data_IF_499220570265
#
_entry.id   IF_499220570265
#
_cell.length_a   1.000
_cell.length_b   1.000
_cell.length_c   1.000
_cell.angle_alpha   90.00
_cell.angle_beta   90.00
_cell.angle_gamma   90.00
#
_symmetry.space_group_name_H-M   'P 1'
#
loop_
_entity.id
_entity.type
_entity.pdbx_description
1 polymer ?
#
# COMPACT_ATOMS: atom_id res chain seq x y z
N UNK A 1 4.10 -3.71 -14.25
CA UNK A 1 3.27 -2.33 -14.73
C UNK A 1 1.93 -2.58 -14.84
N UNK A 2 0.87 -1.21 -14.03
CA UNK A 2 -0.14 -1.11 -13.90
C UNK A 2 -0.65 0.54 -14.78
N UNK A 3 -1.57 0.17 -15.80
CA UNK A 3 -2.25 1.13 -16.40
C UNK A 3 -4.16 1.12 -16.15
N UNK A 4 -4.15 1.87 -15.75
CA UNK A 4 -5.87 2.70 -15.60
C UNK A 4 -6.63 3.83 -16.61
N UNK A 5 -7.28 3.39 -16.76
CA UNK A 5 -8.08 4.61 -18.12
C UNK A 5 -9.77 4.92 -18.05
N UNK A 6 -9.72 6.04 -17.46
CA UNK A 6 -11.50 6.93 -16.96
C UNK A 6 -11.67 6.06 -15.83
N UNK A 7 -11.56 5.35 -14.95
CA UNK A 7 -12.06 4.82 -13.57
C UNK A 7 -12.44 5.64 -13.23
N UNK A 8 -13.70 5.46 -13.11
CA UNK A 8 -14.97 6.36 -12.01
C UNK A 8 -15.58 5.43 -11.44
N UNK A 9 -16.28 6.45 -10.06
CA UNK A 9 -16.48 5.45 -8.69
C UNK A 9 -17.85 6.47 -8.11
N UNK A 10 -19.70 5.91 -8.12
CA UNK A 10 -20.18 6.71 -7.17
C UNK A 10 -20.70 6.00 -6.29
N UNK A 11 -20.90 6.62 -5.30
CA UNK A 11 -21.94 5.75 -4.37
C UNK A 11 -23.77 6.41 -4.01
N UNK A 12 -24.28 5.64 -3.89
CA UNK A 12 -25.87 5.87 -4.04
C UNK A 12 -25.80 6.97 -2.30
N UNK A 13 -26.95 8.16 -3.03
CA UNK A 13 -27.91 8.57 -4.35
C UNK A 13 -27.13 9.01 -5.51
N UNK A 14 -26.23 9.41 -5.80
CA UNK A 14 -25.84 9.61 -7.11
C UNK A 14 -24.08 10.57 -6.89
N UNK A 15 -23.67 10.21 -5.60
CA UNK A 15 -22.44 11.03 -5.01
C UNK A 15 -20.97 10.42 -6.21
N UNK A 16 -20.51 11.18 -6.85
CA UNK A 16 -19.70 10.69 -7.88
C UNK A 16 -17.93 11.00 -6.58
N UNK A 17 -18.01 10.33 -6.11
CA UNK A 17 -16.32 10.19 -5.59
C UNK A 17 -14.66 10.34 -6.69
N UNK A 18 -15.03 9.62 -7.28
CA UNK A 18 -13.90 9.08 -8.81
C UNK A 18 -14.36 9.87 -9.85
N UNK A 19 -13.57 10.67 -11.15
CA UNK A 19 -14.41 11.31 -12.09
C UNK A 19 -13.12 10.50 -13.18
N UNK A 20 -13.23 9.71 -13.98
CA UNK A 20 -12.17 9.42 -15.22
C UNK A 20 -10.65 9.45 -14.88
N UNK A 21 -10.33 8.58 -13.83
CA UNK A 21 -9.09 9.02 -13.26
C UNK A 21 -8.17 7.73 -13.99
N UNK A 22 -7.39 8.24 -14.57
CA UNK A 22 -6.44 7.80 -15.71
C UNK A 22 -5.05 7.97 -15.69
N UNK A 23 -3.96 6.95 -15.20
CA UNK A 23 -2.53 6.82 -15.37
C UNK A 23 -1.62 5.58 -15.57
N UNK A 24 -0.54 5.62 -15.46
CA UNK A 24 0.02 4.58 -15.33
C UNK A 24 1.17 4.91 -14.33
N UNK A 25 1.31 3.46 -13.89
CA UNK A 25 2.59 3.29 -13.11
C UNK A 25 3.25 2.18 -12.96
N UNK A 26 4.45 2.10 -12.88
CA UNK A 26 5.50 1.31 -13.42
C UNK A 26 6.26 0.83 -12.01
N UNK A 27 7.19 -0.54 -12.35
CA UNK A 27 7.73 -1.55 -11.36
C UNK A 27 9.09 -0.20 -10.67
N UNK A 28 9.23 -0.70 -9.62
CA UNK A 28 9.90 0.45 -8.55
C UNK A 28 9.74 1.72 -8.02
N UNK A 29 7.99 2.60 -8.67
CA UNK A 29 7.72 3.48 -8.67
C UNK A 29 7.56 3.74 -7.15
N UNK A 30 7.56 4.72 -6.29
CA UNK A 30 6.79 5.43 -5.18
C UNK A 30 6.26 6.18 -5.18
N UNK A 31 4.53 6.61 -5.95
CA UNK A 31 4.08 7.54 -5.98
C UNK A 31 2.90 7.65 -5.04
N UNK A 32 3.48 9.15 -4.27
CA UNK A 32 3.07 9.72 -3.22
C UNK A 32 1.79 10.61 -4.15
N UNK A 33 0.30 10.00 -3.46
CA UNK A 33 -1.04 10.60 -3.51
C UNK A 33 -1.30 11.78 -2.94
N UNK A 34 -1.37 12.77 -2.86
CA UNK A 34 -1.59 13.90 -2.00
C UNK A 34 -3.15 14.49 -2.18
N UNK A 35 -3.51 15.04 -1.55
CA UNK A 35 -4.82 16.17 -1.86
C UNK A 35 -6.00 16.30 -0.60
N UNK A 36 -6.67 16.75 -0.38
CA UNK A 36 -7.43 17.61 0.90
C UNK A 36 -8.00 16.10 1.14
N UNK A 37 -8.62 16.06 2.00
CA UNK A 37 -9.44 15.33 3.30
C UNK A 37 -10.81 15.06 2.03
N UNK A 38 -11.28 14.30 1.99
CA UNK A 38 -12.62 14.05 0.88
C UNK A 38 -12.45 14.11 -0.54
N UNK A 39 -10.94 13.85 -0.98
CA UNK A 39 -10.77 14.03 -2.24
C UNK A 39 -11.23 12.45 -2.79
N UNK A 40 -11.14 11.52 -2.50
CA UNK A 40 -11.13 10.55 -2.99
C UNK A 40 -9.97 9.22 -2.58
N UNK A 41 -8.53 9.81 -2.16
CA UNK A 41 -7.61 8.58 -2.21
C UNK A 41 -7.50 7.47 -1.95
N UNK A 42 -8.36 7.02 -0.31
CA UNK A 42 -8.64 6.10 0.00
C UNK A 42 -9.99 4.83 -0.39
N UNK A 43 -10.64 5.83 -1.61
CA UNK A 43 -11.63 5.06 -2.73
C UNK A 43 -10.72 4.55 -3.74
N UNK A 44 -9.93 5.20 -4.11
CA UNK A 44 -8.79 4.96 -5.52
C UNK A 44 -8.26 4.15 -4.94
N UNK A 45 -7.20 4.43 -3.53
CA UNK A 45 -6.68 2.70 -3.06
C UNK A 45 -7.65 1.27 -3.07
N UNK A 46 -8.64 1.39 -2.44
CA UNK A 46 -9.62 0.51 -2.42
C UNK A 46 -10.44 0.07 -3.75
N UNK A 47 -10.21 0.81 -4.87
CA UNK A 47 -10.48 0.09 -6.08
C UNK A 47 -9.47 -0.49 -6.83
N UNK A 48 -8.14 0.30 -6.40
CA UNK A 48 -7.00 -0.27 -7.17
C UNK A 48 -6.63 -1.35 -6.87
N UNK A 49 -6.98 -1.89 -5.60
CA UNK A 49 -6.37 -3.26 -4.65
C UNK A 49 -7.72 -4.39 -4.51
N UNK A 50 -8.76 -3.84 -5.68
CA UNK A 50 -9.94 -4.81 -5.41
C UNK A 50 -10.88 -4.68 -4.03
N UNK A 51 -10.74 -3.68 -3.10
CA UNK A 51 -11.10 -3.84 -2.01
C UNK A 51 -12.72 -3.38 -2.53
N UNK A 52 -13.07 -2.34 -2.93
CA UNK A 52 -14.30 -1.60 -3.81
C UNK A 52 -14.35 -2.07 -5.23
N UNK A 53 -15.49 -2.11 -6.11
CA UNK A 53 -16.07 -2.14 -7.70
C UNK A 53 -16.10 -0.48 -7.85
N UNK A 54 -15.42 -0.28 -8.98
CA UNK A 54 -15.50 1.05 -9.86
C UNK A 54 -16.86 0.88 -10.74
N UNK A 55 -17.16 1.35 -11.54
CA UNK A 55 -18.40 1.72 -11.73
C UNK A 55 -18.20 2.05 -13.46
N UNK A 56 -17.27 2.63 -14.02
CA UNK A 56 -16.45 2.64 -14.93
C UNK A 56 -14.84 2.57 -15.40
N UNK A 57 -14.57 2.29 -16.92
CA UNK A 57 -13.07 2.47 -16.83
C UNK A 57 -12.58 1.02 -16.87
N UNK A 58 -11.06 1.41 -17.51
CA UNK A 58 -10.51 -0.05 -17.46
C UNK A 58 -9.28 -0.27 -16.56
N UNK A 59 -8.64 -1.34 -16.25
CA UNK A 59 -7.67 -1.57 -15.58
C UNK A 59 -6.94 -2.82 -15.90
N UNK A 60 -5.39 -2.15 -16.65
CA UNK A 60 -4.49 -3.45 -17.06
C UNK A 60 -3.34 -3.29 -16.09
N UNK A 61 -3.49 -4.93 -15.54
CA UNK A 61 -1.97 -5.73 -14.49
C UNK A 61 -1.38 -6.48 -15.39
N UNK A 62 0.06 -5.97 -15.37
CA UNK A 62 1.13 -6.81 -16.67
C UNK A 62 0.27 -7.16 -17.80
N UNK A 63 -0.18 -6.19 -18.53
CA UNK A 63 -0.79 -6.26 -19.63
C UNK A 63 -2.02 -7.51 -20.08
N UNK A 64 -2.79 -7.39 -18.68
CA UNK A 64 -4.18 -8.26 -18.89
C UNK A 64 -5.24 -7.30 -18.24
N UNK A 65 -6.32 -7.17 -18.90
CA UNK A 65 -7.49 -6.30 -18.15
C UNK A 65 -8.03 -6.85 -17.29
N UNK A 66 -7.96 -6.29 -16.10
CA UNK A 66 -8.72 -7.00 -14.47
C UNK A 66 -10.09 -6.61 -14.88
N UNK A 67 -10.15 -5.97 -15.06
CA UNK A 67 -11.85 -4.78 -15.11
C UNK A 67 -13.10 -6.07 -14.49
N UNK A 68 -12.90 -6.90 -15.20
CA UNK A 68 -14.28 -8.08 -15.00
C UNK A 68 -13.55 -9.33 -14.32
N UNK A 69 -12.35 -8.88 -13.43
CA UNK A 69 -11.68 -10.19 -12.48
C UNK A 69 -12.98 -10.26 -11.27
N UNK A 70 -13.41 -11.81 -11.46
CA UNK A 70 -14.14 -12.13 -10.75
C UNK A 70 -13.59 -13.47 -9.99
N UNK A 71 -13.80 -13.75 -8.78
CA UNK A 71 -13.76 -15.30 -7.77
C UNK A 71 -12.67 -15.50 -7.81
N UNK A 72 -12.21 -16.37 -8.24
CA UNK A 72 -10.29 -16.93 -7.82
C UNK A 72 -9.44 -16.43 -8.57
N UNK A 73 -9.90 -15.38 -9.93
CA UNK A 73 -8.78 -14.52 -10.62
C UNK A 73 -8.48 -13.57 -9.58
N UNK A 74 -9.88 -12.69 -9.25
CA UNK A 74 -9.60 -11.61 -8.10
C UNK A 74 -8.71 -12.15 -6.72
N UNK A 75 -9.16 -13.37 -6.22
CA UNK A 75 -8.64 -13.78 -5.23
C UNK A 75 -6.57 -13.79 -5.97
N UNK A 76 -6.31 -14.14 -6.66
CA UNK A 76 -5.05 -14.49 -7.02
C UNK A 76 -4.28 -13.05 -7.29
N UNK A 77 -5.34 -11.94 -8.09
CA UNK A 77 -4.61 -11.05 -7.77
C UNK A 77 -4.07 -9.84 -6.34
N UNK A 78 -5.24 -10.61 -5.71
CA UNK A 78 -4.94 -10.00 -4.33
C UNK A 78 -3.45 -10.67 -3.50
N UNK A 79 -3.66 -11.59 -4.19
CA UNK A 79 -2.18 -12.42 -3.27
C UNK A 79 -1.19 -11.61 -3.56
N UNK A 80 -0.95 -11.03 -5.09
CA UNK A 80 0.33 -10.28 -5.23
C UNK A 80 0.06 -8.77 -5.10
N UNK A 81 -0.73 -8.35 -3.97
CA UNK A 81 -1.07 -7.25 -3.51
C UNK A 81 -0.95 -7.21 -1.80
N UNK A 82 -0.93 -5.58 -1.25
CA UNK A 82 -1.14 -5.49 -0.12
C UNK A 82 -1.33 -4.49 0.30
N UNK A 83 -2.53 -4.53 1.03
CA UNK A 83 -3.16 -2.54 1.34
C UNK A 83 -2.64 -2.81 3.18
N UNK A 84 -1.85 -1.56 3.28
CA UNK A 84 -1.66 -0.87 4.52
C UNK A 84 -2.45 -0.08 5.13
N UNK A 85 -3.20 0.05 5.78
CA UNK A 85 -3.77 0.62 6.60
C UNK A 85 -3.23 1.74 7.54
N UNK A 86 -4.13 2.51 7.88
CA UNK A 86 -3.92 4.09 8.71
C UNK A 86 -3.19 2.76 10.36
N UNK A 87 -4.38 2.37 10.59
CA UNK A 87 -4.47 1.42 11.72
C UNK A 87 -4.17 0.01 11.24
N UNK A 88 -2.36 -0.85 11.26
CA UNK A 88 -2.19 -2.00 11.12
C UNK A 88 -3.28 -3.19 11.30
N UNK A 89 -3.45 -4.01 10.66
CA UNK A 89 -4.60 -4.90 10.69
C UNK A 89 -3.33 -6.13 11.23
N UNK A 90 -3.24 -6.14 12.82
CA UNK A 90 -2.00 -7.14 13.06
C UNK A 90 -2.73 -7.58 14.58
N UNK A 91 -2.47 -9.12 15.17
CA UNK A 91 -3.00 -9.32 15.91
C UNK A 91 -1.94 -8.80 17.51
N UNK A 92 -2.96 -8.21 18.25
CA UNK A 92 -1.90 -7.95 19.21
C UNK A 92 -1.08 -8.69 20.14
N UNK A 93 -1.69 -9.75 20.24
CA UNK A 93 -1.51 -10.67 21.67
C UNK A 93 -0.34 -11.30 20.67
N UNK A 94 -0.47 -11.54 19.64
CA UNK A 94 1.32 -12.27 19.00
C UNK A 94 1.67 -11.30 18.76
N UNK A 95 3.46 -12.12 18.89
CA UNK A 95 4.62 -11.13 18.98
C UNK A 95 5.13 -10.68 17.17
N UNK A 96 5.43 -9.87 16.61
CA UNK A 96 5.91 -9.24 15.37
C UNK A 96 6.13 -10.49 14.46
N UNK A 97 7.29 -11.34 14.98
CA UNK A 97 7.10 -12.52 13.94
C UNK A 97 5.94 -13.21 13.49
N UNK A 98 5.53 -13.81 14.43
CA UNK A 98 3.94 -14.59 14.43
C UNK A 98 2.79 -13.40 13.52
N UNK A 99 3.17 -12.17 13.81
CA UNK A 99 2.25 -11.29 12.76
C UNK A 99 2.75 -11.29 11.36
N UNK A 100 4.23 -11.43 11.13
CA UNK A 100 5.05 -11.67 10.09
C UNK A 100 4.52 -12.98 9.04
N UNK A 101 4.87 -13.82 10.01
CA UNK A 101 4.39 -15.32 9.49
C UNK A 101 3.00 -15.41 9.54
N UNK A 102 1.84 -14.72 9.74
CA UNK A 102 0.89 -15.17 9.26
C UNK A 102 0.18 -14.57 7.78
N UNK A 103 1.22 -13.66 7.27
CA UNK A 103 1.39 -13.18 5.71
C UNK A 103 0.98 -14.26 4.96
N UNK A 104 2.15 -15.52 5.08
CA UNK A 104 1.92 -16.79 4.44
C UNK A 104 0.90 -17.34 4.32
N UNK A 105 0.05 -17.55 4.58
CA UNK A 105 -0.88 -18.36 5.26
C UNK A 105 -2.35 -18.12 3.69
N UNK A 106 -2.07 -16.82 3.16
CA UNK A 106 -2.55 -16.42 1.83
C UNK A 106 -1.99 -17.35 0.48
N UNK A 107 -0.62 -17.73 0.42
CA UNK A 107 0.30 -18.75 -0.27
C UNK A 107 -0.16 -20.13 -0.12
N UNK A 108 0.16 -20.66 1.14
CA UNK A 108 0.07 -22.00 1.30
C UNK A 108 -1.26 -22.83 1.28
N UNK A 109 -1.04 -23.87 0.89
CA UNK A 109 -1.94 -25.38 0.92
C UNK A 109 -2.66 -24.86 2.24
N UNK A 110 -4.05 -25.08 1.88
CA UNK A 110 -5.32 -24.81 3.32
C UNK A 110 -4.67 -26.63 4.15
N UNK A 111 -4.45 -27.32 3.88
CA UNK A 111 -3.57 -28.60 5.15
C UNK A 111 -2.74 -27.53 5.64
N UNK A 112 -1.43 -27.05 5.01
CA UNK A 112 -0.78 -26.23 5.77
C UNK A 112 -1.08 -25.72 7.34
N UNK A 113 -2.44 -24.70 6.63
CA UNK A 113 -3.38 -23.39 7.47
C UNK A 113 -3.16 -24.34 8.71
N UNK A 114 -4.25 -25.61 8.25
CA UNK A 114 -4.95 -26.43 9.47
C UNK A 114 -3.97 -27.40 10.86
N UNK A 115 -2.70 -27.54 9.93
CA UNK A 115 -1.73 -27.98 10.77
C UNK A 115 -0.63 -26.95 11.35
N UNK A 116 -0.61 -25.45 10.90
CA UNK A 116 -0.13 -24.33 12.14
C UNK A 116 1.62 -24.56 12.05
N UNK A 117 1.65 -25.74 10.99
CA UNK A 117 3.28 -25.95 10.95
C UNK A 117 4.22 -24.47 9.66
N UNK A 118 4.87 -23.97 10.46
CA UNK A 118 5.83 -23.18 10.13
C UNK A 118 6.71 -23.97 9.99
N UNK A 119 7.93 -23.55 8.50
CA UNK A 119 9.01 -24.37 8.35
C UNK A 119 9.98 -23.29 8.77
N UNK A 120 10.92 -24.34 9.27
CA UNK A 120 12.38 -23.47 9.23
C UNK A 120 12.57 -22.04 8.70
N UNK A 121 12.48 -22.67 7.38
CA UNK A 121 12.98 -21.52 6.40
C UNK A 121 11.87 -20.69 6.08
N UNK A 122 10.54 -20.31 6.62
CA UNK A 122 9.51 -19.63 6.72
C UNK A 122 10.10 -18.87 8.26
N UNK A 123 10.66 -19.43 9.48
CA UNK A 123 11.04 -18.55 10.55
C UNK A 123 12.20 -17.38 9.89
N UNK A 124 13.22 -17.91 9.15
CA UNK A 124 14.54 -17.48 8.92
C UNK A 124 13.96 -16.19 8.13
N UNK A 125 13.31 -16.56 6.63
CA UNK A 125 12.48 -15.49 5.86
C UNK A 125 11.70 -14.14 6.62
N UNK A 126 10.68 -14.73 8.10
CA UNK A 126 9.88 -13.89 8.51
C UNK A 126 11.10 -13.21 9.63
N UNK A 127 11.76 -12.97 9.82
CA UNK A 127 13.19 -12.75 10.54
C UNK A 127 14.14 -11.88 9.77
N UNK A 128 14.20 -12.18 8.64
CA UNK A 128 15.02 -11.04 7.05
C UNK A 128 14.07 -9.88 6.76
N UNK A 129 12.67 -10.08 6.81
CA UNK A 129 11.98 -8.75 6.59
C UNK A 129 12.13 -8.26 7.75
N UNK A 130 12.08 -9.00 9.29
CA UNK A 130 11.93 -8.09 10.38
C UNK A 130 13.36 -7.09 10.42
N UNK A 131 14.26 -7.67 10.18
CA UNK A 131 15.68 -6.92 9.87
C UNK A 131 15.59 -5.69 8.90
N UNK A 132 14.99 -6.26 7.84
CA UNK A 132 15.09 -5.24 7.00
C UNK A 132 14.61 -4.18 7.04
N UNK A 133 13.22 -3.86 7.97
CA UNK A 133 12.56 -2.76 9.07
C UNK A 133 12.84 -2.54 10.12
N UNK A 134 13.79 -3.00 10.38
CA UNK A 134 15.06 -2.57 11.46
C UNK A 134 14.29 -3.19 13.14
N UNK A 135 13.74 -4.47 13.11
CA UNK A 135 12.78 -4.69 13.93
C UNK A 135 13.19 -5.92 14.83
N UNK A 136 14.59 -6.56 14.06
CA UNK A 136 14.63 -7.65 14.14
C UNK A 136 15.04 -8.12 15.87
N UNK A 137 15.13 -7.08 16.72
CA UNK A 137 15.50 -7.27 18.04
C UNK A 137 14.37 -7.30 18.92
N UNK A 138 13.00 -6.93 18.29
CA UNK A 138 11.58 -6.96 18.85
C UNK A 138 11.21 -8.10 17.92
N UNK A 139 11.56 -9.15 17.27
CA UNK A 139 10.66 -10.10 16.92
C UNK A 139 10.06 -10.78 17.47
N UNK A 140 10.31 -11.11 18.67
CA UNK A 140 9.59 -11.83 19.46
C UNK A 140 8.41 -11.03 20.60
N UNK A 141 8.65 -9.90 20.02
CA UNK A 141 7.78 -9.32 21.43
C UNK A 141 6.19 -8.70 20.87
N UNK A 142 4.85 -8.69 21.97
CA UNK A 142 3.87 -8.78 21.22
C UNK A 142 3.68 -7.35 20.52
N UNK A 143 2.58 -7.61 19.63
CA UNK A 143 2.69 -6.25 18.96
C UNK A 143 1.91 -5.22 19.54
N UNK A 144 0.99 -5.42 20.84
CA UNK A 144 0.44 -4.26 21.55
C UNK A 144 1.63 -3.77 22.33
N UNK A 145 3.13 -4.19 22.80
CA UNK A 145 3.97 -3.39 23.12
C UNK A 145 4.66 -2.23 22.33
N UNK A 146 4.31 -2.64 20.92
CA UNK A 146 5.14 -1.76 19.70
C UNK A 146 4.35 -0.29 19.55
N UNK A 147 5.41 0.89 19.54
CA UNK A 147 5.12 2.15 18.78
C UNK A 147 4.24 1.91 17.53
N UNK A 148 3.49 3.04 17.16
CA UNK A 148 2.26 2.81 16.28
C UNK A 148 3.51 3.21 14.92
N UNK A 149 4.68 3.49 14.65
CA UNK A 149 5.63 3.04 13.36
C UNK A 149 6.28 1.60 13.33
N UNK A 150 6.81 0.82 14.95
CA UNK A 150 7.36 -0.33 14.42
C UNK A 150 6.14 -1.06 14.13
N UNK A 151 4.63 -0.88 14.56
CA UNK A 151 3.38 -1.39 13.80
C UNK A 151 3.53 -1.71 12.56
N UNK A 152 3.13 -0.66 11.95
CA UNK A 152 3.43 -0.04 10.61
C UNK A 152 4.48 -0.75 9.82
N UNK A 153 5.87 -0.70 10.41
CA UNK A 153 6.88 -1.89 9.70
C UNK A 153 7.03 -3.09 9.94
N UNK A 154 6.02 -3.44 10.96
CA UNK A 154 5.73 -5.09 10.86
C UNK A 154 4.33 -5.84 10.06
N UNK A 155 4.02 -4.43 9.60
CA UNK A 155 2.72 -4.56 8.41
C UNK A 155 3.49 -4.72 7.54
N UNK A 156 4.11 -3.87 6.93
CA UNK A 156 5.36 -3.69 5.70
C UNK A 156 6.06 -4.73 5.71
N UNK A 157 6.41 -5.50 6.57
CA UNK A 157 6.86 -6.59 6.93
C UNK A 157 6.31 -8.14 6.54
N UNK A 158 4.68 -7.98 7.00
CA UNK A 158 3.75 -9.00 6.81
C UNK A 158 3.71 -8.83 5.23
N UNK A 159 3.42 -7.58 4.63
CA UNK A 159 3.64 -7.69 3.11
C UNK A 159 4.49 -8.11 2.34
N UNK A 160 5.42 -7.70 2.62
CA UNK A 160 6.76 -8.29 2.15
C UNK A 160 6.53 -9.83 2.10
N UNK A 161 6.63 -10.94 2.73
CA UNK A 161 6.50 -12.23 3.63
C UNK A 161 5.64 -13.22 2.67
N UNK A 162 4.64 -12.27 2.10
CA UNK A 162 3.47 -12.69 0.76
C UNK A 162 4.32 -12.31 -0.59
N UNK A 163 5.16 -11.74 -0.71
CA UNK A 163 5.31 -11.52 -2.21
C UNK A 163 4.81 -10.55 -3.01
N UNK A 164 4.35 -9.31 -1.57
CA UNK A 164 3.50 -8.31 -2.92
C UNK A 164 4.34 -7.91 -3.39
N UNK A 165 3.94 -7.44 -4.70
CA UNK A 165 4.20 -6.83 -5.89
C UNK A 165 3.73 -4.97 -6.42
N UNK A 166 2.35 -5.02 -5.55
CA UNK A 166 1.81 -3.93 -5.26
C UNK A 166 1.39 -3.44 -3.39
N UNK A 167 2.06 -2.52 -3.18
CA UNK A 167 1.46 -2.06 -1.85
C UNK A 167 1.02 -0.80 -2.00
N UNK A 168 -0.41 -0.31 -1.56
CA UNK A 168 -1.47 0.56 -1.09
C UNK A 168 -1.21 0.68 0.11
N UNK A 169 -0.93 2.02 0.89
CA UNK A 169 -0.31 2.53 1.77
C UNK A 169 -1.11 3.77 2.22
N UNK A 170 -2.40 3.34 2.27
CA UNK A 170 -3.12 4.37 2.93
C UNK A 170 -3.24 5.60 4.13
N UNK A 171 -2.69 6.38 4.24
CA UNK A 171 -1.57 7.14 5.27
C UNK A 171 -0.97 6.68 6.53
N UNK A 172 -0.08 5.84 5.54
CA UNK A 172 0.91 4.96 6.85
C UNK A 172 1.36 5.38 7.89
N UNK A 173 1.71 6.70 7.49
CA UNK A 173 2.31 7.45 8.83
C UNK A 173 1.84 8.80 9.80
N UNK A 174 0.70 8.61 9.52
CA UNK A 174 -1.15 9.39 10.51
C UNK A 174 -0.77 9.24 11.55
N UNK A 175 -0.72 10.42 12.57
CA UNK A 175 -0.64 9.92 13.97
C UNK A 175 1.08 9.90 14.71
N UNK A 176 1.94 9.56 13.22
CA UNK A 176 3.35 9.25 13.80
C UNK A 176 4.07 10.56 14.02
N UNK A 177 4.97 10.40 15.06
CA UNK A 177 5.99 11.43 14.82
C UNK A 177 6.78 11.44 14.03
N UNK A 178 7.75 12.87 13.51
CA UNK A 178 8.15 12.79 12.26
C UNK A 178 9.54 11.66 12.08
N UNK A 179 10.08 11.79 13.17
CA UNK A 179 11.35 10.49 12.97
C UNK A 179 10.93 9.08 12.73
N UNK A 180 9.30 8.69 13.67
CA UNK A 180 8.84 7.43 13.01
C UNK A 180 8.31 7.33 11.90
N UNK A 181 7.88 8.47 11.26
CA UNK A 181 6.71 8.63 10.02
C UNK A 181 8.39 8.52 9.36
N UNK A 182 9.56 8.94 9.08
CA UNK A 182 10.44 9.03 8.16
C UNK A 182 10.91 7.56 8.16
N UNK A 183 11.30 6.93 9.37
CA UNK A 183 11.45 5.38 8.87
C UNK A 183 10.54 4.80 8.31
N UNK A 184 9.32 5.10 8.58
CA UNK A 184 7.79 4.21 7.59
C UNK A 184 8.50 4.57 6.01
N UNK A 185 8.74 5.86 5.76
CA UNK A 185 9.03 6.22 4.66
C UNK A 185 10.32 5.43 3.65
N UNK A 186 11.24 6.00 4.76
CA UNK A 186 12.57 5.16 3.73
C UNK A 186 12.28 3.56 3.87
N UNK A 187 11.56 2.84 4.67
CA UNK A 187 11.28 1.57 4.60
C UNK A 187 10.58 1.71 3.30
N UNK A 188 9.64 1.94 3.09
CA UNK A 188 8.75 1.72 1.69
C UNK A 188 9.65 1.83 0.45
N UNK A 189 10.44 3.59 0.80
CA UNK A 189 10.83 3.73 -0.60
C UNK A 189 12.37 2.73 -0.85
N UNK A 190 13.48 2.32 0.10
CA UNK A 190 14.12 0.64 -0.12
C UNK A 190 13.60 -0.05 -0.68
N UNK A 191 12.25 -0.95 -0.27
CA UNK A 191 11.66 -1.58 -0.96
C UNK A 191 11.09 -1.76 -1.98
N UNK A 192 10.49 -0.55 -2.24
CA UNK A 192 10.18 -0.21 -3.70
C UNK A 192 11.52 -0.04 -5.14
N UNK A 193 12.63 0.33 -4.62
CA UNK A 193 14.00 0.34 -5.04
C UNK A 193 14.51 -0.80 -5.44
N UNK A 194 14.79 -1.81 -4.28
CA UNK A 194 15.56 -2.81 -4.13
C UNK A 194 14.41 -4.07 -4.81
N UNK A 195 13.08 -4.15 -4.23
CA UNK A 195 12.66 -5.60 -4.36
C UNK A 195 11.36 -5.26 -5.85
N UNK A 196 11.61 -3.72 -6.55
CA UNK A 196 10.60 -3.37 -7.40
C UNK A 196 9.41 -3.11 -7.42
N UNK A 197 9.47 -3.40 -6.28
CA UNK A 197 7.68 -3.68 -5.55
C UNK A 197 7.38 -1.98 -6.22
N UNK A 198 5.87 -1.42 -6.95
CA UNK A 198 5.11 -0.62 -7.02
C UNK A 198 4.53 -0.48 -5.52
N UNK A 199 4.84 1.41 -5.25
CA UNK A 199 4.37 1.90 -4.02
C UNK A 199 3.05 2.58 -4.24
N UNK A 200 1.94 3.06 -3.72
CA UNK A 200 1.11 4.07 -3.93
C UNK A 200 1.01 4.09 -2.34
N UNK A 201 1.36 5.69 -2.32
CA UNK A 201 1.41 6.09 -0.71
C UNK A 201 0.72 7.06 -0.49
N UNK A 202 -0.38 7.61 -0.07
CA UNK A 202 -1.25 8.54 0.49
C UNK A 202 -0.72 9.15 1.57
N UNK A 203 -0.56 10.40 1.56
CA UNK A 203 0.20 11.58 2.60
C UNK A 203 -0.53 12.78 2.89
N UNK A 204 -0.96 13.23 4.03
CA UNK A 204 -1.20 14.57 3.92
C UNK A 204 -0.33 15.53 4.25
N UNK A 205 0.53 15.68 4.13
CA UNK A 205 2.18 16.61 4.22
C UNK A 205 2.74 16.16 3.03
N UNK A 206 3.04 17.15 2.04
CA UNK A 206 3.40 17.48 1.04
C UNK A 206 5.17 17.35 1.15
N UNK A 207 5.51 17.79 1.88
CA UNK A 207 7.31 17.77 2.02
C UNK A 207 6.93 16.33 2.25
N UNK A 208 6.64 15.13 2.98
CA UNK A 208 7.13 13.64 2.71
C UNK A 208 6.83 13.36 1.40
N UNK A 209 5.73 13.73 0.89
CA UNK A 209 5.34 13.51 -1.10
C UNK A 209 6.95 13.85 -1.74
N UNK A 210 7.16 14.99 -1.14
CA UNK A 210 8.42 15.70 -2.52
C UNK A 210 9.63 14.98 -1.85
N UNK A 211 9.83 14.19 -0.53
CA UNK A 211 10.78 13.48 -0.03
C UNK A 211 11.44 12.18 -0.15
N UNK A 212 10.51 11.71 -0.37
CA UNK A 212 9.72 9.66 -0.47
C UNK A 212 9.53 9.81 -1.98
N UNK A 213 8.29 10.33 -2.28
CA UNK A 213 8.13 9.88 -3.99
C UNK A 213 8.95 10.57 -4.88
N UNK A 214 8.81 9.20 -5.79
CA UNK A 214 9.60 9.15 -7.29
C UNK A 214 9.10 9.68 -8.04
N UNK A 215 7.52 10.09 -8.24
CA UNK A 215 6.33 10.39 -8.42
C UNK A 215 4.94 10.75 -7.46
N UNK A 216 4.75 12.09 -8.20
CA UNK A 216 3.74 12.93 -6.86
C UNK A 216 2.20 13.04 -7.40
N UNK A 217 1.41 12.25 -7.02
CA UNK A 217 0.04 13.09 -7.84
C UNK A 217 -0.67 13.54 -7.01
N UNK A 218 -1.53 14.40 -7.57
CA UNK A 218 -2.57 15.49 -7.18
C UNK A 218 -3.56 14.81 -7.16
N UNK A 219 -4.68 15.01 -5.82
CA UNK A 219 -6.13 14.49 -6.34
C UNK A 219 -6.93 15.58 -5.99
N UNK A 220 -7.41 15.92 -6.82
CA UNK A 220 -8.69 17.14 -6.18
C UNK A 220 -9.56 16.78 -6.78
N UNK A 221 -11.49 17.28 -6.20
CA UNK A 221 -12.49 17.11 -6.41
C UNK A 221 -12.27 15.02 -7.23
N UNK A 222 -12.01 14.13 -6.75
CA UNK A 222 -11.98 12.91 -7.42
C UNK A 222 -11.49 12.89 -9.07
N UNK A 223 -10.30 13.91 -9.32
CA UNK A 223 -9.63 13.92 -10.32
C UNK A 223 -7.90 14.10 -10.27
N UNK A 224 -7.47 13.43 -11.46
CA UNK A 224 -5.96 13.45 -11.01
C UNK A 224 -5.45 14.60 -11.51
N UNK A 225 -5.33 15.63 -10.57
CA UNK A 225 -5.09 16.73 -11.28
C UNK A 225 -3.32 17.31 -11.49
N UNK A 226 -2.82 16.68 -11.24
CA UNK A 226 -1.36 16.62 -10.91
C UNK A 226 -0.27 15.74 -11.56
N UNK A 227 0.38 15.40 -11.88
CA UNK A 227 1.22 14.29 -12.47
C UNK A 227 2.63 14.77 -12.67
N UNK A 228 3.42 14.33 -11.73
CA UNK A 228 4.92 14.91 -11.86
C UNK A 228 5.79 13.80 -11.13
N UNK A 229 6.63 13.59 -12.03
CA UNK A 229 8.31 12.93 -11.20
C UNK A 229 9.28 13.29 -11.19
N UNK A 230 10.43 13.43 -10.55
CA UNK A 230 11.80 14.11 -10.03
C UNK A 230 11.57 15.42 -9.65
N UNK A 231 10.69 16.33 -9.72
CA UNK A 231 10.49 17.48 -9.11
C UNK A 231 9.61 17.75 -7.54
N UNK A 232 9.92 18.79 -7.15
CA UNK A 232 8.76 19.56 -6.13
C UNK A 232 7.50 19.94 -6.92
N UNK A 233 6.68 20.38 -6.79
CA UNK A 233 5.60 21.04 -6.54
C UNK A 233 5.88 22.68 -6.58
N UNK A 234 5.50 22.92 -7.64
CA UNK A 234 4.98 24.15 -8.05
C UNK A 234 3.73 25.00 -7.21
N UNK A 235 4.25 26.21 -6.37
CA UNK A 235 3.21 26.98 -5.75
C UNK A 235 1.45 26.76 -6.43
N UNK A 236 1.19 26.81 -7.71
CA UNK A 236 0.25 26.41 -8.63
C UNK A 236 -0.63 25.13 -8.77
N UNK A 237 1.04 23.94 -8.72
CA UNK A 237 0.40 22.70 -8.36
C UNK A 237 -0.20 22.40 -6.94
N UNK A 238 0.16 23.14 -6.32
CA UNK A 238 -0.67 22.57 -4.77
C UNK A 238 -1.70 23.36 -4.31
N UNK A 239 -1.70 24.96 -5.03
CA UNK A 239 -3.14 25.57 -5.46
C UNK A 239 -4.41 24.71 -6.28
N UNK A 240 -3.86 23.78 -7.22
CA UNK A 240 -4.97 22.96 -7.88
C UNK A 240 -4.70 21.62 -7.10
N UNK A 241 -4.41 21.51 -5.83
CA UNK A 241 -5.10 19.97 -5.46
C UNK A 241 -5.58 20.26 -4.10
N UNK A 242 -5.44 21.39 -3.07
CA UNK A 242 -5.53 21.85 -2.40
C UNK A 242 -6.59 23.18 -2.17
#
# INVERSE_FOLDING_TARGET
>A
MIIVRNLSKSFPPDHQILSKVSFQADEGELIALVGASGSGKTTLFRCLSLKEKWDEGQYIYEGKDISEARGLEKLKLRKDWAYLEEKPNLNPRKSALKNVLSGLFLHKAWWRILSGTTSSDDHMTAMDYLDKVGLLDKAHEPVEKLSGGEKQRVAIAKALIRGAKVIYADEPVSGLDPEAASKVLDDLKDICRKDKVIVFCSLHQVEFAEKYGSRIWGLSGGRLVVDIAGRRLTQREKDLIF
#
